data_IF_495385887678
#
_entry.id   IF_495385887678
#
_cell.length_a   1.000
_cell.length_b   1.000
_cell.length_c   1.000
_cell.angle_alpha   90.00
_cell.angle_beta   90.00
_cell.angle_gamma   90.00
#
_symmetry.space_group_name_H-M   'P 1'
#
loop_
_entity.id
_entity.type
_entity.pdbx_description
1 polymer ?
#
# COMPACT_ATOMS: atom_id res chain seq x y z
N UNK A 1 31.60 20.66 30.80
CA UNK A 1 31.40 19.65 30.63
C UNK A 1 29.71 18.94 30.29
N UNK A 2 29.48 19.31 31.25
CA UNK A 2 27.78 18.72 31.54
C UNK A 2 26.97 19.37 29.98
N UNK A 3 27.45 20.37 29.70
CA UNK A 3 26.54 21.24 28.50
C UNK A 3 26.76 20.83 27.29
N UNK A 4 28.38 20.58 27.04
CA UNK A 4 28.65 19.99 25.48
C UNK A 4 28.19 18.45 25.79
N UNK A 5 28.13 17.56 26.54
CA UNK A 5 27.77 16.45 26.83
C UNK A 5 26.11 16.31 26.39
N UNK A 6 25.21 17.22 26.55
CA UNK A 6 24.15 17.17 26.66
C UNK A 6 23.68 17.67 25.17
N UNK A 7 24.49 18.61 24.34
CA UNK A 7 24.82 19.27 23.26
C UNK A 7 25.00 17.93 22.13
N UNK A 8 25.91 17.27 22.47
CA UNK A 8 26.14 16.09 21.65
C UNK A 8 25.19 14.75 21.95
N UNK A 9 24.41 14.44 22.61
CA UNK A 9 23.74 13.96 22.93
C UNK A 9 22.26 13.87 22.30
N UNK A 10 22.21 15.42 22.10
CA UNK A 10 20.84 15.70 21.29
C UNK A 10 20.92 15.76 19.81
N UNK A 11 22.19 16.32 19.14
CA UNK A 11 22.58 16.02 18.05
C UNK A 11 22.63 14.33 17.55
N UNK A 12 23.28 13.72 18.76
CA UNK A 12 23.13 11.87 17.83
C UNK A 12 21.59 11.94 17.99
N UNK A 13 20.49 11.95 18.29
CA UNK A 13 18.99 11.72 18.42
C UNK A 13 18.83 12.41 16.72
N UNK A 14 19.13 13.61 16.72
CA UNK A 14 18.45 14.14 15.34
C UNK A 14 18.85 13.23 14.00
N UNK A 15 20.20 12.78 14.32
CA UNK A 15 20.56 11.44 13.09
C UNK A 15 19.66 9.92 13.08
N UNK A 16 18.82 10.11 13.97
CA UNK A 16 17.77 8.64 13.84
C UNK A 16 16.32 8.95 13.40
N UNK A 17 16.29 9.57 12.12
CA UNK A 17 15.64 9.60 11.36
C UNK A 17 15.75 8.23 10.43
N UNK A 18 14.49 7.98 10.74
CA UNK A 18 14.54 6.14 9.59
C UNK A 18 13.93 6.64 8.24
N UNK A 19 14.55 6.76 7.22
CA UNK A 19 13.97 6.85 5.63
C UNK A 19 13.09 5.57 5.82
N UNK A 20 11.67 5.66 5.88
CA UNK A 20 10.24 4.78 5.82
C UNK A 20 10.29 5.15 4.26
N UNK A 21 10.89 3.92 3.87
CA UNK A 21 10.11 3.46 2.01
C UNK A 21 9.07 2.71 1.80
N UNK A 22 8.55 3.05 1.54
CA UNK A 22 6.61 3.02 1.27
C UNK A 22 7.17 1.53 0.64
N UNK A 23 7.01 0.54 1.11
CA UNK A 23 6.80 -0.86 0.11
C UNK A 23 5.73 -0.43 -1.33
N UNK A 24 6.26 -0.56 -1.93
CA UNK A 24 5.05 -0.49 -2.96
C UNK A 24 4.48 -2.06 -3.71
N UNK A 25 3.82 -2.65 -3.17
CA UNK A 25 3.26 -3.89 -3.50
C UNK A 25 2.53 -4.14 -4.97
N UNK A 26 3.00 -4.67 -5.54
CA UNK A 26 2.24 -4.91 -6.87
C UNK A 26 1.26 -5.94 -7.19
N UNK A 27 0.56 -5.68 -7.57
CA UNK A 27 -0.63 -6.77 -7.92
C UNK A 27 -1.22 -7.09 -9.71
N UNK A 28 -1.14 -8.38 -10.29
CA UNK A 28 -1.46 -8.47 -11.43
C UNK A 28 -3.04 -8.19 -11.70
N UNK A 29 -3.66 -7.89 -12.31
CA UNK A 29 -5.06 -8.69 -13.06
C UNK A 29 -4.82 -9.15 -14.37
N UNK A 30 -5.91 -10.70 -13.81
CA UNK A 30 -5.29 -11.43 -14.54
C UNK A 30 -6.35 -12.17 -15.11
N UNK A 31 -6.98 -12.61 -16.66
CA UNK A 31 -7.96 -13.34 -16.78
C UNK A 31 -7.55 -14.65 -16.08
N UNK A 32 -6.35 -15.58 -16.11
CA UNK A 32 -6.00 -16.78 -15.66
C UNK A 32 -5.06 -17.06 -14.97
N UNK A 33 -4.94 -17.91 -14.15
CA UNK A 33 -3.73 -18.12 -13.08
C UNK A 33 -3.58 -19.44 -12.66
N UNK A 34 -3.47 -20.71 -13.33
CA UNK A 34 -3.20 -22.20 -13.19
C UNK A 34 -4.64 -22.36 -13.57
N UNK A 35 -5.37 -22.94 -12.81
CA UNK A 35 -6.76 -23.40 -13.26
C UNK A 35 -7.85 -22.41 -12.51
N UNK A 36 -7.79 -21.05 -12.24
CA UNK A 36 -8.31 -19.97 -11.74
C UNK A 36 -8.56 -19.30 -12.91
N UNK A 37 -9.99 -18.41 -13.21
CA UNK A 37 -9.91 -17.24 -14.15
C UNK A 37 -10.66 -15.98 -13.01
N UNK A 38 -10.52 -14.83 -14.00
CA UNK A 38 -10.50 -13.42 -13.68
C UNK A 38 -10.03 -13.43 -12.06
N UNK A 39 -8.87 -13.26 -11.60
CA UNK A 39 -8.18 -13.71 -10.45
C UNK A 39 -7.19 -12.42 -10.52
N UNK A 40 -6.91 -11.38 -8.90
CA UNK A 40 -5.72 -11.06 -9.24
C UNK A 40 -4.30 -11.84 -8.52
N UNK A 41 -3.02 -11.71 -9.26
CA UNK A 41 -2.09 -12.46 -8.42
C UNK A 41 -1.63 -12.72 -7.21
N UNK A 42 -1.88 -11.98 -6.56
CA UNK A 42 -1.95 -12.06 -4.50
C UNK A 42 -3.32 -11.76 -4.35
N UNK A 43 -3.34 -12.92 -3.80
CA UNK A 43 -5.30 -12.75 -2.44
C UNK A 43 -4.87 -12.37 -1.84
N UNK A 44 -3.88 -11.52 -1.06
CA UNK A 44 -3.68 -11.50 0.20
C UNK A 44 -2.72 -10.37 0.18
N UNK A 45 -2.62 -9.26 0.53
CA UNK A 45 -1.02 -8.58 0.57
C UNK A 45 -0.77 -8.29 2.21
N UNK A 46 -0.04 -7.66 3.13
CA UNK A 46 -0.22 -7.33 4.17
C UNK A 46 1.30 -6.25 3.63
N UNK A 47 0.70 -4.65 4.39
CA UNK A 47 1.42 -3.74 3.96
C UNK A 47 1.45 -2.84 5.29
N UNK A 48 2.22 -2.08 5.36
CA UNK A 48 2.35 -0.93 6.39
C UNK A 48 1.40 0.23 6.53
N UNK A 49 0.94 0.77 7.57
CA UNK A 49 0.37 2.45 7.36
C UNK A 49 1.43 3.02 6.36
N UNK A 50 0.59 4.11 5.65
CA UNK A 50 1.27 4.57 4.26
C UNK A 50 2.30 4.08 2.93
N UNK A 51 1.91 2.63 3.21
CA UNK A 51 2.54 1.87 2.10
C UNK A 51 1.18 2.04 0.74
N UNK A 52 1.73 1.87 -0.34
CA UNK A 52 0.64 1.93 -1.76
C UNK A 52 0.76 0.47 -2.27
N UNK A 53 -0.59 0.22 -2.77
CA UNK A 53 -0.82 -0.94 -3.32
C UNK A 53 -0.60 -0.87 -4.90
N UNK A 54 -0.38 -1.23 -6.10
CA UNK A 54 -0.34 -1.28 -7.61
C UNK A 54 -1.02 -1.92 -7.61
N UNK A 55 -2.26 -1.83 -8.47
CA UNK A 55 -3.27 -2.72 -9.22
C UNK A 55 -2.70 -2.81 -10.92
N UNK A 56 -1.89 -3.50 -11.47
CA UNK A 56 -1.54 -3.69 -12.89
C UNK A 56 -2.53 -4.07 -13.82
N UNK A 57 -3.34 -2.68 -15.05
CA UNK A 57 -3.65 -3.73 -15.75
C UNK A 57 -3.03 -4.91 -16.86
N UNK A 58 -2.61 -5.50 -16.79
CA UNK A 58 -2.12 -6.90 -17.46
C UNK A 58 -2.85 -7.37 -18.11
N UNK A 59 -4.21 -7.88 -17.62
CA UNK A 59 -4.49 -8.19 -19.14
C UNK A 59 -6.66 -7.40 -18.72
N UNK A 60 -7.02 -7.09 -20.36
CA UNK A 60 -7.75 -5.84 -20.26
C UNK A 60 -9.03 -6.41 -19.77
N UNK A 61 -10.30 -5.12 -19.25
CA UNK A 61 -11.32 -5.71 -18.84
C UNK A 61 -11.62 -5.97 -17.12
N UNK A 62 -10.79 -5.79 -16.15
CA UNK A 62 -10.82 -5.55 -15.09
C UNK A 62 -10.67 -4.28 -14.26
N UNK A 63 -11.15 -4.15 -12.96
CA UNK A 63 -10.80 -2.63 -12.54
C UNK A 63 -10.70 -2.92 -10.83
N UNK A 64 -10.51 -2.06 -10.22
CA UNK A 64 -10.01 -2.44 -8.60
C UNK A 64 -11.76 -1.44 -8.02
N UNK A 65 -12.28 -2.09 -7.05
CA UNK A 65 -13.08 -1.65 -6.46
C UNK A 65 -13.53 -1.78 -4.87
N UNK A 66 -13.46 -0.94 -4.13
CA UNK A 66 -13.70 -1.37 -2.65
C UNK A 66 -14.88 -1.70 -2.38
N UNK A 67 -15.20 -2.95 -1.75
CA UNK A 67 -16.77 -3.41 -1.15
C UNK A 67 -17.05 -3.06 0.00
N UNK A 68 -18.48 -2.90 -0.24
CA UNK A 68 -19.21 -1.98 1.12
C UNK A 68 -18.86 -2.87 2.14
N UNK A 69 -18.51 -2.16 3.45
CA UNK A 69 -18.16 -2.68 4.11
C UNK A 69 -16.49 -3.91 4.55
N UNK A 70 -16.23 -3.99 3.25
CA UNK A 70 -14.99 -4.55 3.59
C UNK A 70 -13.58 -3.52 2.80
N UNK A 71 -13.85 -2.31 3.75
CA UNK A 71 -12.32 -1.21 4.51
C UNK A 71 -12.78 -0.61 5.77
N UNK A 72 -11.79 -0.56 6.36
CA UNK A 72 -11.83 0.26 7.71
C UNK A 72 -12.66 1.73 7.69
N UNK A 73 -13.22 1.93 9.43
CA UNK A 73 -14.20 3.29 8.84
C UNK A 73 -13.45 4.40 8.69
N UNK A 74 -14.38 5.37 7.87
CA UNK A 74 -13.30 6.58 7.51
C UNK A 74 -12.33 6.24 6.16
N UNK A 75 -12.61 4.82 5.31
CA UNK A 75 -11.91 5.17 3.96
C UNK A 75 -12.85 5.49 3.09
N UNK A 76 -12.56 5.93 1.98
CA UNK A 76 -13.70 6.54 1.03
C UNK A 76 -13.89 5.55 -0.03
N UNK A 77 -14.91 5.58 -0.61
CA UNK A 77 -15.37 4.92 -1.75
C UNK A 77 -13.87 4.92 -2.67
N UNK A 78 -13.46 3.56 -3.37
CA UNK A 78 -12.31 3.58 -4.37
C UNK A 78 -13.10 2.66 -5.45
N UNK A 79 -13.12 3.33 -6.68
CA UNK A 79 -13.30 2.71 -8.31
C UNK A 79 -12.65 3.12 -9.56
N UNK A 80 -11.80 2.03 -9.78
CA UNK A 80 -11.19 2.80 -11.19
C UNK A 80 -12.05 2.47 -11.95
N UNK A 81 -11.81 2.96 -13.50
CA UNK A 81 -11.92 2.54 -14.61
C UNK A 81 -11.68 1.17 -15.28
N UNK A 82 -12.26 0.36 -15.82
CA UNK A 82 -12.23 -0.62 -16.60
C UNK A 82 -10.68 -0.77 -17.02
N UNK A 83 -9.78 -1.39 -17.14
CA UNK A 83 -8.54 -1.56 -18.26
C UNK A 83 -7.32 -0.48 -18.16
N UNK A 84 -7.24 -0.12 -16.63
CA UNK A 84 -6.36 1.12 -16.27
C UNK A 84 -5.49 0.60 -14.76
N UNK A 85 -4.53 1.10 -15.08
CA UNK A 85 -3.48 0.84 -13.15
C UNK A 85 -4.64 1.20 -12.72
N UNK A 86 -4.44 1.04 -11.24
CA UNK A 86 -4.77 1.74 -10.03
C UNK A 86 -3.65 1.23 -9.46
N UNK A 87 -3.83 2.66 -8.47
CA UNK A 87 -2.78 2.69 -7.19
C UNK A 87 -3.69 3.22 -6.04
N UNK A 88 -3.54 3.10 -4.74
CA UNK A 88 -3.82 2.89 -3.42
C UNK A 88 -3.37 3.14 -2.22
N UNK A 89 -2.93 4.54 -1.76
CA UNK A 89 -1.95 4.74 -0.47
C UNK A 89 -3.18 4.49 0.65
N UNK A 90 -2.44 3.34 1.75
CA UNK A 90 -3.02 2.76 2.73
C UNK A 90 -3.04 3.85 3.68
N UNK A 91 -3.73 4.43 4.57
CA UNK A 91 -3.69 5.67 5.55
C UNK A 91 -4.30 4.87 7.09
N UNK A 92 -5.29 4.24 6.49
CA UNK A 92 -6.32 3.70 8.05
C UNK A 92 -5.87 2.39 8.61
N UNK A 93 -4.96 1.93 9.64
CA UNK A 93 -5.30 0.25 9.43
C UNK A 93 -6.44 0.07 9.65
N UNK A 94 -6.49 -1.42 9.14
CA UNK A 94 -7.24 -2.69 9.18
C UNK A 94 -7.57 -3.46 8.45
N UNK A 95 -8.40 -4.38 7.82
CA UNK A 95 -9.14 -4.72 6.69
C UNK A 95 -9.98 -4.03 5.48
#
# INVERSE_FOLDING_TARGET
>A
MKTLKNLTILITFLFFTSSSFAADETIEMLNKLGKESMVYSKKIVRIDVGDTVFWKSTNPGHNVEFIKGGVPEGVEKFKTKFSKDAQYTFKVPGI
#
